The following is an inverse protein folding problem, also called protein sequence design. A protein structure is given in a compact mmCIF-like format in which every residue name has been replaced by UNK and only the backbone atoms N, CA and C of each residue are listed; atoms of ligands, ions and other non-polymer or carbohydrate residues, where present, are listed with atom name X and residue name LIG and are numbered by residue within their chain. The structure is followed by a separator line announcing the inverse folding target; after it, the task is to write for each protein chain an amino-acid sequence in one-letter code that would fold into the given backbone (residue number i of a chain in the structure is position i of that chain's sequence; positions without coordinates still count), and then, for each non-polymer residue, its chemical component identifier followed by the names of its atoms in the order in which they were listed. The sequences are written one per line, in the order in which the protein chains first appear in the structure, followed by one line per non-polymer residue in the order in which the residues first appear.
data_IF_461838079284
#
_entry.id   IF_461838079284
#
_cell.length_a   1.000
_cell.length_b   1.000
_cell.length_c   1.000
_cell.angle_alpha   90.00
_cell.angle_beta   90.00
_cell.angle_gamma   90.00
#
_symmetry.space_group_name_H-M   'P 1'
#
loop_
_entity.id
_entity.type
_entity.pdbx_description
1 polymer ?
#
# COMPACT_ATOMS: atom_id res chain seq x y z
N UNK A 1 -12.22 9.41 -1.73
CA UNK A 1 -11.26 9.76 -2.15
C UNK A 1 -10.61 9.78 -3.43
N UNK A 2 -11.16 7.78 -3.37
CA UNK A 2 -10.20 6.90 -4.53
C UNK A 2 -8.73 6.49 -4.50
N UNK A 3 -8.30 6.82 -3.59
CA UNK A 3 -6.84 6.73 -2.85
C UNK A 3 -6.79 4.82 -2.29
N UNK A 4 -6.07 4.27 -2.45
CA UNK A 4 -5.48 3.31 -1.67
C UNK A 4 -4.51 3.08 -0.39
N UNK A 5 -4.69 2.59 0.05
CA UNK A 5 -3.75 1.95 1.23
C UNK A 5 -2.53 1.23 0.78
N UNK A 6 -1.26 1.81 0.87
CA UNK A 6 -0.01 1.69 0.21
C UNK A 6 1.19 1.24 0.58
N UNK A 7 1.98 0.75 0.51
CA UNK A 7 3.33 0.24 1.53
C UNK A 7 4.02 1.06 0.41
N UNK A 8 4.65 2.48 1.01
CA UNK A 8 5.59 3.32 0.14
C UNK A 8 6.43 2.86 -0.71
N UNK A 9 6.89 2.86 -1.97
CA UNK A 9 7.77 2.42 -3.17
C UNK A 9 7.86 1.07 -3.08
N UNK A 10 5.93 0.21 -2.74
CA UNK A 10 6.63 -1.48 -2.56
C UNK A 10 7.67 -1.93 -1.10
N UNK A 11 7.58 -1.01 -0.72
CA UNK A 11 8.79 -1.52 0.65
C UNK A 11 7.88 -2.73 1.09
N UNK A 12 8.98 -4.00 1.64
CA UNK A 12 8.50 -5.00 2.48
C UNK A 12 8.96 -5.17 3.58
N UNK A 13 9.88 -4.35 3.94
CA UNK A 13 10.61 -4.05 5.40
C UNK A 13 9.75 -3.70 6.57
N UNK A 14 10.30 -4.12 7.62
CA UNK A 14 9.23 -3.65 9.03
C UNK A 14 10.10 -1.93 9.03
N UNK A 15 8.77 -1.51 9.28
CA UNK A 15 9.07 0.07 9.10
C UNK A 15 8.59 0.99 7.75
N UNK A 16 8.08 0.09 6.79
CA UNK A 16 8.12 0.55 5.55
C UNK A 16 6.64 1.43 5.66
N UNK A 17 6.41 2.50 5.41
CA UNK A 17 5.74 3.64 5.84
C UNK A 17 4.34 3.34 4.65
N UNK A 18 3.24 3.31 5.62
CA UNK A 18 1.73 3.17 5.18
C UNK A 18 1.62 4.70 4.34
N UNK A 19 1.16 4.68 3.23
CA UNK A 19 0.37 5.91 2.66
C UNK A 19 -0.58 6.29 2.09
N UNK A 20 -1.63 7.15 1.94
CA UNK A 20 -2.73 6.87 0.89
C UNK A 20 -2.19 7.24 0.00
N UNK A 21 -2.16 6.49 -1.83
CA UNK A 21 -1.99 6.77 -2.82
C UNK A 21 -3.11 6.84 -4.08
N UNK A 22 -3.33 7.13 -5.18
CA UNK A 22 -3.59 6.62 -6.06
C UNK A 22 -3.60 5.12 -6.26
N UNK A 23 -5.26 4.52 -6.33
CA UNK A 23 -5.03 3.10 -7.04
C UNK A 23 -4.30 2.84 -7.94
N UNK A 24 -4.06 1.62 -8.30
CA UNK A 24 -3.05 1.71 -9.38
C UNK A 24 -2.73 0.11 -9.42
N UNK A 25 -3.92 -1.08 -8.73
CA UNK A 25 -4.09 -2.49 -8.63
C UNK A 25 -2.18 -2.91 -8.40
N UNK A 26 -1.64 -2.48 -7.87
CA UNK A 26 0.01 -2.99 -7.32
C UNK A 26 -0.35 -4.09 -6.09
N UNK A 27 0.73 -4.66 -6.22
CA UNK A 27 0.33 -5.46 -5.07
C UNK A 27 0.90 -4.96 -3.23
N UNK A 28 1.73 -3.34 -3.83
CA UNK A 28 1.56 -2.85 -2.53
C UNK A 28 0.59 -2.30 -2.00
N UNK A 29 -0.55 -2.75 -2.97
CA UNK A 29 -1.99 -2.07 -2.66
C UNK A 29 -3.00 -3.02 -1.86
N UNK A 30 -2.25 -4.24 -2.03
CA UNK A 30 -3.49 -5.56 -1.96
C UNK A 30 -3.41 -6.21 -0.46
N UNK A 31 -4.12 -6.05 0.65
CA UNK A 31 -3.92 -6.23 1.76
C UNK A 31 -5.38 -7.66 2.06
N UNK A 32 -4.35 -8.88 2.78
CA UNK A 32 -5.56 -9.92 3.27
C UNK A 32 -5.58 -9.71 5.08
N UNK A 33 -6.24 -8.98 5.56
CA UNK A 33 -7.41 -9.53 6.91
C UNK A 33 -7.26 -11.16 6.93
N UNK A 34 -5.98 -11.56 8.07
CA UNK A 34 -6.74 -12.80 8.78
C UNK A 34 -7.22 -12.71 9.89
#
# INVERSE_FOLDING_TARGET
SGLCLDANAGGTANGTRIILWSCNGGSNQQWAQR
#
